data_IF_245526545839
#
_entry.id   IF_245526545839
#
_cell.length_a   1.000
_cell.length_b   1.000
_cell.length_c   1.000
_cell.angle_alpha   90.00
_cell.angle_beta   90.00
_cell.angle_gamma   90.00
#
_symmetry.space_group_name_H-M   'P 1'
#
loop_
_entity.id
_entity.type
_entity.pdbx_description
1 polymer ?
#
# COMPACT_ATOMS: atom_id res chain seq x y z
N UNK A 1 24.47 -15.37 13.62
CA UNK A 1 24.47 -14.01 13.61
C UNK A 1 24.99 -13.43 11.96
N UNK A 2 24.38 -12.82 11.55
CA UNK A 2 24.32 -12.30 9.96
C UNK A 2 24.84 -11.08 9.98
N UNK A 3 26.34 -10.42 9.92
CA UNK A 3 26.52 -9.43 9.91
C UNK A 3 26.05 -7.76 8.94
N UNK A 4 25.88 -6.83 9.36
CA UNK A 4 25.15 -5.99 8.41
C UNK A 4 25.72 -5.53 6.89
N UNK A 5 26.82 -6.26 6.57
CA UNK A 5 26.98 -6.31 5.30
C UNK A 5 27.07 -7.31 4.31
N UNK A 6 26.68 -8.66 4.86
CA UNK A 6 26.11 -9.32 3.80
C UNK A 6 24.74 -9.21 3.08
N UNK A 7 24.98 -8.24 2.21
CA UNK A 7 24.00 -7.95 1.55
C UNK A 7 22.19 -8.65 1.07
N UNK A 8 21.01 -8.74 1.30
CA UNK A 8 20.38 -9.21 0.79
C UNK A 8 20.21 -9.16 -0.90
N UNK A 9 19.73 -9.90 -1.57
CA UNK A 9 19.29 -9.99 -2.76
C UNK A 9 19.19 -8.65 -3.47
N UNK A 10 20.32 -8.52 -4.51
CA UNK A 10 20.25 -7.52 -5.52
C UNK A 10 18.89 -7.51 -6.36
N UNK A 11 18.49 -8.72 -6.46
CA UNK A 11 17.60 -9.03 -8.07
C UNK A 11 16.02 -8.50 -7.25
N UNK A 12 16.02 -7.15 -7.77
CA UNK A 12 14.64 -6.74 -7.57
C UNK A 12 13.37 -7.59 -8.89
N UNK A 13 13.92 -8.23 -10.00
CA UNK A 13 13.22 -8.80 -10.49
C UNK A 13 11.64 -9.13 -10.38
N UNK A 14 11.71 -9.59 -9.25
CA UNK A 14 10.00 -9.72 -8.19
C UNK A 14 9.41 -9.04 -8.29
N UNK A 15 9.73 -7.43 -8.15
CA UNK A 15 9.31 -6.33 -8.00
C UNK A 15 8.07 -5.75 -8.43
N UNK A 16 8.09 -6.77 -9.76
CA UNK A 16 7.01 -6.05 -10.53
C UNK A 16 6.36 -7.42 -11.59
N UNK A 17 5.61 -8.32 -10.45
CA UNK A 17 5.16 -9.57 -11.14
C UNK A 17 3.51 -9.54 -11.91
N UNK A 18 3.09 -8.70 -12.01
CA UNK A 18 2.31 -7.66 -12.85
C UNK A 18 2.52 -6.98 -14.18
N UNK A 19 3.79 -6.80 -14.56
CA UNK A 19 4.52 -5.96 -15.92
C UNK A 19 5.54 -6.73 -16.43
N UNK A 20 5.23 -7.08 -17.72
CA UNK A 20 5.65 -7.75 -18.59
C UNK A 20 6.23 -6.95 -19.53
N UNK A 21 7.95 -7.04 -20.20
CA UNK A 21 8.75 -6.53 -21.23
C UNK A 21 8.28 -7.50 -22.49
N UNK A 22 7.54 -7.04 -23.26
CA UNK A 22 7.75 -7.30 -24.63
C UNK A 22 7.97 -6.58 -25.94
N UNK A 23 9.20 -6.96 -26.69
CA UNK A 23 9.59 -6.75 -27.53
C UNK A 23 10.24 -4.81 -27.26
N UNK A 24 10.61 -4.69 -25.48
CA UNK A 24 11.23 -3.19 -25.16
C UNK A 24 10.29 -2.40 -24.71
N UNK A 25 8.91 -2.97 -24.90
CA UNK A 25 7.65 -2.05 -24.16
C UNK A 25 7.17 -2.71 -22.74
N UNK A 26 7.20 -2.36 -22.06
CA UNK A 26 6.66 -2.01 -20.46
C UNK A 26 4.69 -2.48 -20.66
N UNK A 27 4.46 -3.27 -20.19
CA UNK A 27 2.75 -4.04 -20.62
C UNK A 27 2.33 -4.18 -19.05
N UNK A 28 1.35 -3.67 -18.39
CA UNK A 28 0.83 -4.09 -16.80
C UNK A 28 -0.40 -5.08 -17.22
N UNK A 29 -0.25 -6.35 -16.80
CA UNK A 29 -1.55 -7.53 -16.98
C UNK A 29 -2.22 -6.68 -15.93
N UNK A 30 -3.56 -6.95 -16.27
CA UNK A 30 -5.25 -6.19 -15.49
C UNK A 30 -5.95 -7.20 -15.34
N UNK A 31 -6.59 -7.94 -14.57
CA UNK A 31 -7.41 -8.83 -14.47
C UNK A 31 -8.26 -8.60 -15.21
N UNK A 32 -9.34 -9.75 -15.94
CA UNK A 32 -10.62 -9.89 -16.53
C UNK A 32 -11.93 -8.59 -16.20
N UNK A 33 -11.92 -8.76 -14.45
CA UNK A 33 -12.92 -8.09 -14.09
C UNK A 33 -12.46 -6.40 -13.30
N UNK A 34 -11.16 -6.38 -13.58
CA UNK A 34 -10.46 -4.92 -13.23
C UNK A 34 -11.07 -3.46 -14.06
N UNK A 35 -11.76 -2.65 -13.07
CA UNK A 35 -12.56 -1.34 -13.99
C UNK A 35 -11.95 -0.75 -15.64
N UNK A 36 -10.70 -0.78 -14.85
CA UNK A 36 -9.75 -0.86 -16.44
C UNK A 36 -9.45 -1.69 -17.47
N UNK A 37 -9.96 -2.50 -17.23
CA UNK A 37 -9.54 -4.36 -18.34
C UNK A 37 -9.32 -3.97 -19.51
N UNK A 38 -10.85 -2.76 -20.39
CA UNK A 38 -11.16 -2.90 -21.41
C UNK A 38 -10.49 -1.17 -21.85
N UNK A 39 -10.40 -0.68 -20.74
CA UNK A 39 -9.95 1.25 -21.01
C UNK A 39 -8.85 0.73 -21.60
N UNK A 40 -8.44 1.19 -22.83
CA UNK A 40 -7.40 1.51 -23.90
C UNK A 40 -6.39 2.83 -22.84
N UNK A 41 -7.44 3.36 -22.66
CA UNK A 41 -6.21 5.38 -22.32
C UNK A 41 -5.95 4.71 -20.88
N UNK A 42 -6.69 4.09 -19.78
CA UNK A 42 -6.39 3.43 -18.82
C UNK A 42 -4.58 2.43 -19.05
N UNK A 43 -4.58 1.50 -19.74
CA UNK A 43 -4.03 0.58 -19.78
C UNK A 43 -2.42 1.40 -20.50
N UNK A 44 -2.67 2.25 -21.33
CA UNK A 44 -1.52 3.27 -21.81
C UNK A 44 -1.11 3.56 -20.63
N UNK A 45 -1.79 4.52 -20.27
CA UNK A 45 -1.58 5.14 -18.83
C UNK A 45 -0.86 4.45 -17.51
N UNK A 46 -1.09 3.21 -17.19
CA UNK A 46 -0.79 2.26 -16.55
C UNK A 46 0.95 1.52 -17.07
N UNK A 47 1.13 1.36 -18.18
CA UNK A 47 2.38 1.36 -19.17
C UNK A 47 3.18 2.16 -19.45
N UNK A 48 2.63 3.66 -19.36
CA UNK A 48 3.62 4.85 -18.80
C UNK A 48 4.21 4.70 -17.14
N UNK A 49 3.44 4.51 -16.41
CA UNK A 49 3.90 4.85 -15.34
C UNK A 49 4.71 3.93 -14.79
N UNK A 50 4.23 2.31 -15.52
CA UNK A 50 5.33 1.33 -15.01
C UNK A 50 6.82 1.65 -15.53
N UNK A 51 6.96 2.25 -16.76
CA UNK A 51 8.27 2.36 -16.97
C UNK A 51 8.84 3.34 -16.05
N UNK A 52 8.83 3.90 -15.52
CA UNK A 52 9.43 4.67 -14.35
C UNK A 52 10.12 3.74 -12.95
N UNK A 53 8.71 3.04 -12.64
CA UNK A 53 9.65 2.02 -11.84
C UNK A 53 10.62 0.81 -12.86
N UNK A 54 10.14 0.46 -13.45
CA UNK A 54 11.21 -0.28 -14.62
C UNK A 54 12.75 0.40 -14.43
N UNK A 55 12.79 1.55 -15.00
CA UNK A 55 14.17 2.39 -15.25
C UNK A 55 14.61 2.53 -13.71
N UNK A 56 13.76 2.72 -12.76
CA UNK A 56 14.25 2.90 -11.46
C UNK A 56 14.81 1.39 -11.02
N UNK A 57 14.03 0.38 -11.18
CA UNK A 57 14.51 -0.80 -10.87
C UNK A 57 16.13 -1.16 -11.47
N UNK A 58 16.12 -0.76 -13.09
CA UNK A 58 17.69 -0.92 -13.59
C UNK A 58 18.72 0.25 -12.21
N UNK A 59 18.85 1.11 -11.89
CA UNK A 59 19.56 1.66 -11.08
C UNK A 59 19.98 0.48 -9.81
N UNK A 60 21.33 0.27 -9.72
CA UNK A 60 22.20 0.29 -8.41
C UNK A 60 21.53 1.02 -6.97
N UNK A 61 21.59 0.67 -5.99
CA UNK A 61 20.87 0.61 -4.75
C UNK A 61 21.84 1.94 -4.65
N UNK A 62 22.93 2.20 -4.88
CA UNK A 62 23.70 3.84 -4.69
C UNK A 62 23.65 4.79 -5.69
N UNK A 63 22.98 4.26 -6.77
CA UNK A 63 22.61 5.44 -7.93
C UNK A 63 21.46 5.95 -7.16
N UNK A 64 20.06 4.93 -6.61
CA UNK A 64 18.97 5.23 -6.21
C UNK A 64 19.07 6.24 -5.30
N UNK A 65 19.89 5.69 -4.43
CA UNK A 65 20.22 6.77 -2.94
C UNK A 65 20.46 8.35 -3.16
N UNK A 66 21.19 8.39 -4.37
CA UNK A 66 21.76 9.47 -4.86
C UNK A 66 20.87 10.03 -6.47
N UNK A 67 19.63 9.69 -6.18
CA UNK A 67 18.69 9.87 -7.58
C UNK A 67 17.02 10.15 -7.22
N UNK A 68 16.68 11.52 -7.67
CA UNK A 68 15.39 12.06 -7.18
C UNK A 68 14.60 11.08 -7.93
N UNK A 69 13.57 10.01 -7.34
CA UNK A 69 12.30 9.63 -7.80
C UNK A 69 11.50 10.47 -9.28
N UNK A 70 11.77 9.72 -10.26
CA UNK A 70 10.73 10.41 -11.16
C UNK A 70 9.07 10.75 -10.89
N UNK A 71 8.94 12.33 -11.23
CA UNK A 71 7.80 12.62 -10.91
C UNK A 71 7.12 11.67 -12.39
N UNK A 72 5.89 11.11 -11.52
CA UNK A 72 4.84 10.47 -12.55
C UNK A 72 3.61 11.51 -13.04
N UNK A 73 3.37 11.82 -14.27
CA UNK A 73 3.10 12.78 -15.09
C UNK A 73 1.23 12.50 -14.83
N UNK A 74 0.73 13.16 -13.79
CA UNK A 74 -0.64 13.18 -13.24
C UNK A 74 -1.42 13.58 -14.36
N UNK A 75 -2.41 13.44 -15.00
CA UNK A 75 -3.66 14.22 -15.44
C UNK A 75 -4.42 15.17 -14.69
N UNK A 76 -5.24 16.19 -15.49
CA UNK A 76 -6.28 16.34 -14.75
C UNK A 76 -7.40 15.42 -13.98
N UNK A 77 -7.39 14.42 -15.40
CA UNK A 77 -8.85 13.99 -14.52
C UNK A 77 -8.43 12.70 -13.59
N UNK A 78 -6.91 12.27 -13.66
CA UNK A 78 -6.11 11.39 -12.26
C UNK A 78 -6.21 12.28 -10.90
N UNK A 79 -5.84 13.71 -10.81
CA UNK A 79 -6.10 14.42 -10.01
C UNK A 79 -7.83 14.72 -9.64
N UNK A 80 -8.75 14.85 -10.49
CA UNK A 80 -10.06 14.33 -10.02
C UNK A 80 -10.26 14.04 -9.43
N UNK A 81 -10.11 12.23 -9.70
CA UNK A 81 -10.10 11.00 -8.71
C UNK A 81 -10.03 11.43 -7.42
N UNK A 82 -8.14 11.82 -7.40
CA UNK A 82 -7.66 11.70 -6.16
C UNK A 82 -8.84 13.00 -4.87
N UNK A 83 -8.98 14.11 -5.94
CA UNK A 83 -9.72 14.82 -4.99
C UNK A 83 -10.87 13.71 -4.57
N UNK A 84 -11.87 13.63 -4.76
CA UNK A 84 -12.98 13.04 -4.66
C UNK A 84 -12.96 11.68 -3.74
N UNK A 85 -11.85 11.12 -3.89
CA UNK A 85 -11.48 10.26 -2.72
C UNK A 85 -11.07 10.64 -1.28
N UNK A 86 -10.33 11.99 -1.39
CA UNK A 86 -9.64 12.80 -0.11
C UNK A 86 -11.21 13.55 0.61
N UNK A 87 -11.89 14.11 -0.47
CA UNK A 87 -13.05 14.48 -0.01
C UNK A 87 -13.80 13.91 0.76
N UNK A 88 -13.99 12.54 0.71
CA UNK A 88 -14.86 10.99 1.18
C UNK A 88 -13.88 11.07 2.38
N UNK A 89 -12.32 10.31 1.80
CA UNK A 89 -12.16 9.86 3.70
C UNK A 89 -11.92 10.29 4.43
N UNK A 90 -11.39 11.83 4.54
CA UNK A 90 -10.68 12.84 5.12
C UNK A 90 -11.97 12.86 6.92
N UNK A 91 -13.12 13.19 6.22
CA UNK A 91 -13.97 13.00 7.83
C UNK A 91 -14.38 11.69 8.05
N UNK A 92 -13.73 10.42 7.68
CA UNK A 92 -13.88 8.79 7.93
C UNK A 92 -12.88 9.29 9.08
N UNK A 93 -11.65 9.33 8.14
CA UNK A 93 -10.34 9.11 9.39
C UNK A 93 -10.50 10.20 10.42
N UNK A 94 -11.06 11.41 10.54
CA UNK A 94 -11.28 11.90 11.89
C UNK A 94 -12.16 11.03 12.99
N UNK A 95 -12.80 10.71 12.14
CA UNK A 95 -13.87 10.00 13.17
C UNK A 95 -13.22 8.23 13.82
N UNK A 96 -12.52 7.52 12.85
CA UNK A 96 -12.22 6.27 12.81
C UNK A 96 -10.67 5.80 12.63
N UNK A 97 -9.82 6.46 12.03
CA UNK A 97 -8.31 6.18 12.51
C UNK A 97 -7.92 6.81 13.89
N UNK A 98 -6.92 6.05 14.19
CA UNK A 98 -6.11 5.86 15.63
C UNK A 98 -5.99 7.85 15.80
N UNK A 99 -5.48 7.86 16.55
CA UNK A 99 -4.98 9.43 16.88
C UNK A 99 -3.18 9.26 16.68
N UNK A 100 -2.52 8.34 16.38
CA UNK A 100 -0.88 8.21 15.97
C UNK A 100 -1.10 8.63 14.19
N UNK A 101 -2.22 8.37 13.61
CA UNK A 101 -2.41 8.47 12.12
C UNK A 101 -2.39 9.75 11.85
N UNK A 102 -3.91 10.66 12.20
CA UNK A 102 -4.26 11.74 12.22
C UNK A 102 -3.11 12.44 12.92
N UNK A 103 -2.46 12.63 13.36
CA UNK A 103 -1.06 13.60 13.83
C UNK A 103 -0.27 13.55 12.47
N UNK A 104 0.42 11.89 12.35
CA UNK A 104 1.44 12.00 11.28
C UNK A 104 0.89 12.24 9.94
N UNK A 105 -0.49 12.21 9.13
CA UNK A 105 -1.35 12.93 8.01
C UNK A 105 -1.25 14.35 8.53
N UNK A 106 -1.52 14.85 9.65
CA UNK A 106 -1.54 16.41 9.65
C UNK A 106 -0.04 16.97 9.00
N UNK A 107 1.25 16.45 9.57
CA UNK A 107 2.50 16.40 9.01
C UNK A 107 3.28 16.24 7.82
N UNK A 108 2.53 15.08 7.33
CA UNK A 108 2.40 14.69 6.37
C UNK A 108 2.03 15.80 5.22
N UNK A 109 0.47 16.16 5.28
CA UNK A 109 0.32 17.26 4.57
C UNK A 109 0.17 17.22 3.66
N UNK A 110 -0.01 15.83 3.14
CA UNK A 110 -1.10 15.45 1.79
C UNK A 110 -2.03 16.82 1.13
N UNK A 111 -1.94 17.04 -0.27
CA UNK A 111 -3.01 17.57 -0.53
C UNK A 111 -4.74 16.90 -0.78
N UNK A 112 -5.28 18.01 -1.41
CA UNK A 112 -6.96 17.67 -1.79
C UNK A 112 -7.00 17.60 -2.41
N UNK A 113 -6.22 18.04 -3.61
CA UNK A 113 -6.64 19.04 -4.89
C UNK A 113 -5.93 18.29 -6.18
N UNK A 114 -4.43 17.58 -5.51
CA UNK A 114 -4.10 16.75 -6.97
C UNK A 114 -3.04 15.77 -6.18
N UNK A 115 -3.00 14.71 -6.75
CA UNK A 115 -1.91 13.41 -6.65
C UNK A 115 -0.14 14.19 -6.20
N UNK A 116 -0.03 13.72 -4.95
CA UNK A 116 1.40 14.49 -4.85
C UNK A 116 2.56 13.35 -5.14
N UNK A 117 3.67 14.34 -5.23
CA UNK A 117 4.96 13.35 -6.07
C UNK A 117 5.42 12.66 -5.00
N UNK A 118 5.46 11.40 -5.63
CA UNK A 118 6.31 10.22 -4.36
C UNK A 118 7.22 11.09 -3.55
N UNK A 119 8.58 11.42 -4.81
CA UNK A 119 9.92 12.11 -4.33
C UNK A 119 9.38 13.33 -2.85
N UNK A 120 8.19 13.99 -3.15
CA UNK A 120 8.18 14.97 -1.91
C UNK A 120 7.33 14.50 -0.76
N UNK A 121 6.63 12.96 -1.00
CA UNK A 121 6.47 12.40 0.18
C UNK A 121 7.30 11.72 0.88
N UNK A 122 8.10 11.59 0.04
CA UNK A 122 8.91 10.35 0.46
C UNK A 122 10.48 11.17 1.41
N UNK A 123 10.57 12.59 0.95
CA UNK A 123 11.54 13.78 1.26
C UNK A 123 10.69 13.53 2.81
N UNK A 124 9.31 14.03 3.09
CA UNK A 124 8.61 14.34 3.89
C UNK A 124 8.66 12.90 5.32
N UNK A 125 8.37 11.88 4.57
CA UNK A 125 8.78 10.51 5.86
C UNK A 125 9.59 10.55 6.33
N UNK A 126 11.19 10.48 5.38
CA UNK A 126 12.15 10.70 5.86
C UNK A 126 12.64 11.12 7.10
N UNK A 127 12.41 12.47 6.82
CA UNK A 127 12.58 13.70 7.99
C UNK A 127 11.81 12.79 9.46
N UNK A 128 10.77 12.33 9.19
CA UNK A 128 9.87 11.54 10.26
C UNK A 128 10.48 10.38 10.73
N UNK A 129 10.96 9.38 10.06
CA UNK A 129 11.02 7.95 10.83
C UNK A 129 12.46 7.40 9.87
N UNK A 130 13.20 8.43 8.90
CA UNK A 130 14.16 8.18 8.06
C UNK A 130 13.82 6.66 7.11
N UNK A 131 12.28 6.31 6.74
CA UNK A 131 11.89 5.67 5.52
C UNK A 131 12.04 6.35 4.27
N UNK A 132 12.36 5.89 3.38
CA UNK A 132 12.36 6.39 1.73
C UNK A 132 11.18 5.83 1.25
N UNK A 133 10.78 6.21 0.37
CA UNK A 133 9.94 5.61 -0.80
C UNK A 133 10.60 5.12 -2.14
N UNK A 134 10.46 4.03 -2.78
CA UNK A 134 10.97 3.74 -4.18
C UNK A 134 10.00 2.91 -5.29
N UNK A 135 9.79 3.87 -6.39
CA UNK A 135 8.69 3.53 -7.21
C UNK A 135 8.86 1.90 -7.29
N UNK A 136 7.56 1.30 -7.68
CA UNK A 136 7.47 -0.09 -7.89
C UNK A 136 5.92 0.21 -9.13
N UNK A 137 6.29 -1.17 -10.27
CA UNK A 137 4.89 -0.88 -11.20
C UNK A 137 3.65 -1.59 -10.99
N UNK A 138 3.86 -2.68 -9.82
CA UNK A 138 2.88 -3.50 -8.84
C UNK A 138 3.27 -3.62 -8.05
N UNK A 139 2.22 -5.23 -8.04
CA UNK A 139 2.60 -6.19 -6.85
C UNK A 139 3.95 -6.67 -6.92
N UNK A 140 4.32 -7.05 -5.48
CA UNK A 140 5.61 -7.19 -5.39
C UNK A 140 5.74 -8.82 -4.56
N UNK A 141 6.47 -9.64 -4.53
CA UNK A 141 6.94 -10.79 -3.93
C UNK A 141 7.00 -10.50 -2.40
N UNK A 142 6.58 -10.75 -1.28
CA UNK A 142 6.26 -10.67 -0.19
C UNK A 142 7.76 -10.26 0.51
N UNK A 143 8.64 -11.24 -0.04
CA UNK A 143 10.08 -11.62 0.95
C UNK A 143 10.40 -10.12 0.34
N UNK A 144 10.34 -10.03 -1.33
CA UNK A 144 11.25 -8.77 -1.43
C UNK A 144 10.70 -7.26 -0.72
N UNK A 145 9.68 -7.05 -0.58
CA UNK A 145 8.70 -6.14 -0.11
C UNK A 145 9.06 -6.11 1.35
N UNK A 146 9.34 -7.37 1.88
CA UNK A 146 9.89 -7.06 3.59
C UNK A 146 11.24 -7.01 3.47
N UNK A 147 12.09 -7.18 2.51
CA UNK A 147 13.13 -7.16 2.86
C UNK A 147 13.65 -5.57 2.47
N UNK A 148 12.98 -4.62 1.57
CA UNK A 148 12.81 -3.37 1.71
C UNK A 148 12.64 -2.75 3.31
N UNK A 149 11.69 -3.17 3.54
CA UNK A 149 11.51 -2.46 4.66
C UNK A 149 12.16 -2.64 6.31
N UNK A 150 13.09 -3.81 5.99
CA UNK A 150 14.30 -3.40 7.13
C UNK A 150 15.63 -2.31 6.68
N UNK A 151 15.33 -2.22 5.00
CA UNK A 151 16.35 -1.22 4.82
C UNK A 151 15.94 0.30 4.89
N UNK A 152 14.26 0.30 5.73
CA UNK A 152 13.52 1.41 5.80
C UNK A 152 13.13 2.28 3.91
N UNK A 153 12.94 0.81 3.33
CA UNK A 153 12.49 1.34 1.98
C UNK A 153 11.20 0.60 1.77
N UNK A 154 9.95 1.76 1.84
CA UNK A 154 8.82 1.41 1.31
C UNK A 154 8.77 1.26 -0.46
N UNK A 155 8.19 0.54 -1.17
CA UNK A 155 8.17 0.29 -2.29
C UNK A 155 6.56 0.58 -2.54
N UNK A 156 6.49 1.63 -3.77
CA UNK A 156 5.08 2.50 -3.80
C UNK A 156 4.83 2.58 -5.09
N UNK A 157 3.61 2.20 -5.52
CA UNK A 157 3.22 2.40 -6.74
C UNK A 157 2.92 3.95 -6.79
N UNK A 158 3.08 4.25 -8.06
CA UNK A 158 2.71 5.61 -8.19
C UNK A 158 1.35 5.67 -9.55
N UNK A 159 0.59 4.25 -10.12
CA UNK A 159 -0.61 4.74 -10.93
C UNK A 159 -1.59 5.02 -9.38
N UNK A 160 -2.71 5.94 -9.90
CA UNK A 160 -4.23 5.51 -9.34
C UNK A 160 -5.52 4.77 -10.33
N UNK A 161 -6.16 4.35 -9.58
CA UNK A 161 -7.38 3.57 -9.55
C UNK A 161 -7.86 4.21 -10.25
N UNK A 162 -8.83 3.15 -11.37
CA UNK A 162 -9.94 3.70 -12.58
C UNK A 162 -11.22 4.30 -12.04
N UNK A 163 -11.16 5.50 -12.81
CA UNK A 163 -11.94 6.79 -12.24
C UNK A 163 -13.49 5.83 -12.54
N UNK A 164 -14.09 4.70 -12.87
CA UNK A 164 -15.60 4.51 -12.82
C UNK A 164 -15.85 3.56 -11.20
N UNK A 165 -14.43 3.60 -10.42
CA UNK A 165 -14.75 2.74 -9.24
C UNK A 165 -13.77 3.59 -8.27
N UNK A 166 -13.77 4.81 -8.19
CA UNK A 166 -12.78 5.68 -7.05
C UNK A 166 -12.76 5.29 -5.67
N UNK A 167 -13.55 4.42 -5.40
CA UNK A 167 -14.05 4.04 -3.64
C UNK A 167 -14.03 2.65 -3.82
N UNK A 168 -13.41 2.14 -4.78
CA UNK A 168 -12.84 0.82 -4.64
C UNK A 168 -11.41 0.44 -6.02
N UNK A 169 -10.34 -0.46 -5.31
CA UNK A 169 -9.40 -0.79 -5.86
C UNK A 169 -8.68 -2.40 -5.20
N UNK A 170 -8.74 -3.52 -6.13
CA UNK A 170 -8.25 -4.52 -5.75
C UNK A 170 -6.89 -4.39 -5.84
N UNK A 171 -6.47 -3.49 -6.34
CA UNK A 171 -4.93 -3.62 -6.65
C UNK A 171 -4.24 -1.71 -5.65
N UNK A 172 -3.05 -1.71 -4.77
CA UNK A 172 -2.45 -1.10 -4.16
C UNK A 172 -1.88 -0.25 -4.79
N UNK A 173 -3.19 1.02 -5.04
CA UNK A 173 -2.76 2.38 -6.03
C UNK A 173 -2.31 3.28 -5.30
N UNK A 174 -1.84 4.46 -6.27
CA UNK A 174 -1.25 5.57 -5.24
C UNK A 174 -2.01 6.04 -4.09
N UNK A 175 -3.13 6.18 -4.03
CA UNK A 175 -3.88 6.52 -2.86
C UNK A 175 -3.74 5.56 -0.94
N UNK A 176 -4.00 3.82 -1.85
CA UNK A 176 -3.18 3.18 -0.57
C UNK A 176 -2.24 3.59 -0.48
N UNK A 177 -1.14 3.34 -1.01
CA UNK A 177 0.19 4.13 -0.57
C UNK A 177 0.39 5.33 0.04
N UNK A 178 -0.14 6.51 0.21
CA UNK A 178 0.20 7.44 0.49
C UNK A 178 -0.85 7.71 1.22
N UNK A 179 -2.20 7.83 1.53
CA UNK A 179 -3.34 7.77 2.33
C UNK A 179 -3.28 6.77 3.26
N UNK A 180 -2.83 5.08 2.90
CA UNK A 180 -3.17 4.51 4.05
C UNK A 180 -1.55 4.33 4.84
N UNK A 181 -1.03 3.94 4.12
CA UNK A 181 0.74 3.67 4.74
C UNK A 181 1.37 4.63 5.03
N UNK A 182 1.54 5.85 4.33
CA UNK A 182 2.54 6.72 4.82
C UNK A 182 2.98 7.55 5.96
N UNK A 183 1.10 7.88 6.35
CA UNK A 183 1.23 8.40 7.77
C UNK A 183 1.26 7.64 8.78
N UNK A 184 0.90 6.39 8.31
CA UNK A 184 1.28 5.58 10.06
C UNK A 184 3.18 4.89 9.43
N UNK A 185 3.80 4.54 8.13
CA UNK A 185 5.36 4.96 8.53
C UNK A 185 5.92 6.01 9.15
N UNK A 186 5.34 7.00 9.21
CA UNK A 186 5.10 8.25 10.06
C UNK A 186 5.73 8.15 11.47
N UNK A 187 5.03 7.50 12.09
CA UNK A 187 5.03 6.57 13.66
C UNK A 187 5.87 6.30 14.34
N UNK A 188 7.40 6.69 14.50
CA UNK A 188 8.10 5.83 15.10
C UNK A 188 8.37 4.47 15.51
N UNK A 189 7.39 4.19 15.78
CA UNK A 189 6.89 2.73 16.72
C UNK A 189 6.16 1.63 15.63
N UNK A 190 5.18 2.23 14.32
CA UNK A 190 4.91 1.67 13.64
C UNK A 190 6.23 0.90 12.74
N UNK A 191 6.79 2.67 11.86
CA UNK A 191 8.04 2.04 11.68
C UNK A 191 9.39 1.16 11.97
N UNK A 192 8.93 1.23 13.26
CA UNK A 192 10.11 0.11 14.07
C UNK A 192 9.64 -1.28 13.48
N UNK A 193 8.05 -1.37 14.11
CA UNK A 193 7.39 -2.55 13.50
C UNK A 193 7.54 -3.08 12.34
N UNK A 194 7.58 -2.15 10.99
CA UNK A 194 7.93 -2.65 9.80
C UNK A 194 9.17 -2.80 9.86
N UNK A 195 10.57 -2.47 9.87
CA UNK A 195 11.50 -3.42 9.86
C UNK A 195 11.76 -4.26 10.38
N UNK A 196 11.15 -4.61 11.72
CA UNK A 196 11.19 -6.05 12.50
C UNK A 196 10.72 -6.80 11.85
N UNK A 197 9.78 -7.09 11.14
CA UNK A 197 8.84 -7.73 10.38
C UNK A 197 9.75 -8.12 8.83
N UNK A 198 10.14 -6.70 8.60
CA UNK A 198 11.36 -7.17 7.07
C UNK A 198 12.77 -7.83 7.47
N UNK A 199 13.06 -7.88 8.68
CA UNK A 199 13.98 -8.35 9.54
C UNK A 199 13.61 -9.69 9.33
N UNK A 200 12.73 -9.99 10.25
CA UNK A 200 11.90 -11.66 10.20
C UNK A 200 12.20 -12.59 9.23
N UNK A 201 11.07 -11.62 7.79
CA UNK A 201 11.24 -12.36 6.37
C UNK A 201 12.58 -12.63 6.00
N UNK A 202 13.59 -12.03 5.92
CA UNK A 202 15.18 -12.04 5.53
C UNK A 202 15.66 -13.45 6.83
N UNK A 203 14.91 -13.81 7.38
CA UNK A 203 15.10 -15.20 8.17
C UNK A 203 14.93 -16.05 7.48
N UNK A 204 13.31 -16.15 6.94
CA UNK A 204 12.31 -17.19 6.54
C UNK A 204 13.43 -18.09 5.30
N UNK A 205 13.08 -19.26 5.78
CA UNK A 205 13.86 -20.55 4.52
C UNK A 205 12.93 -20.78 3.63
N UNK A 206 11.47 -21.06 3.65
CA UNK A 206 10.61 -21.61 2.78
C UNK A 206 9.43 -20.55 2.66
N UNK A 207 8.93 -20.42 1.50
CA UNK A 207 7.29 -20.30 1.32
C UNK A 207 6.44 -20.26 2.05
N UNK A 208 5.99 -21.22 2.33
CA UNK A 208 5.65 -21.78 4.11
C UNK A 208 5.61 -20.92 5.19
N UNK A 209 6.99 -20.68 4.92
CA UNK A 209 7.27 -19.80 6.28
C UNK A 209 7.13 -18.30 6.10
N UNK A 210 7.56 -17.78 4.59
CA UNK A 210 6.97 -16.29 4.29
C UNK A 210 5.69 -16.58 4.50
N UNK A 211 4.47 -17.05 3.58
CA UNK A 211 3.05 -17.13 3.73
C UNK A 211 2.31 -17.06 5.08
N UNK A 212 3.20 -17.25 6.56
CA UNK A 212 2.50 -17.12 7.24
C UNK A 212 3.12 -16.03 8.24
N UNK A 213 4.13 -15.35 7.62
CA UNK A 213 4.53 -13.59 8.41
C UNK A 213 3.83 -12.88 7.70
N UNK A 214 3.35 -13.45 5.96
CA UNK A 214 2.53 -12.42 5.22
C UNK A 214 1.27 -12.48 6.24
N UNK A 215 0.82 -13.81 6.33
CA UNK A 215 -0.65 -13.35 6.71
C UNK A 215 -0.50 -12.69 8.48
N UNK A 216 0.13 -12.79 8.88
CA UNK A 216 0.26 -12.01 10.31
C UNK A 216 0.25 -10.61 10.01
N UNK A 217 1.64 -10.35 8.60
CA UNK A 217 1.62 -8.63 8.24
C UNK A 217 -0.13 -8.30 8.05
N UNK A 218 -0.71 -9.08 6.91
CA UNK A 218 -1.79 -8.71 6.57
C UNK A 218 -2.70 -8.67 8.07
N UNK A 219 -2.90 -9.09 8.79
CA UNK A 219 -3.78 -8.90 9.86
C UNK A 219 -3.84 -7.59 10.83
N UNK A 220 -2.41 -7.35 10.91
CA UNK A 220 -1.73 -6.87 11.70
C UNK A 220 -1.26 -5.35 11.17
N UNK A 221 -0.45 -4.70 9.82
CA UNK A 221 0.21 -4.10 9.68
C UNK A 221 -0.86 -3.36 8.83
N UNK A 222 -1.52 -4.32 7.64
CA UNK A 222 -2.45 -4.10 6.65
C UNK A 222 -3.88 -3.82 6.87
N UNK A 223 -4.35 -4.90 7.71
CA UNK A 223 -6.21 -4.57 8.18
C UNK A 223 -6.53 -4.41 9.66
N UNK A 224 -5.27 -3.99 10.69
CA UNK A 224 -4.93 -3.93 11.92
C UNK A 224 -6.29 -3.08 12.17
N UNK A 225 -6.52 -3.10 13.53
CA UNK A 225 -7.80 -2.06 14.43
C UNK A 225 -6.83 -2.63 16.11
N UNK A 226 -6.39 -0.74 16.80
CA UNK A 226 -6.86 -0.71 17.87
C UNK A 226 -7.75 -0.20 18.75
N UNK A 227 -7.67 -0.20 19.87
CA UNK A 227 -8.76 0.25 20.82
C UNK A 227 -8.23 1.63 21.28
N UNK A 228 -8.51 2.96 21.30
CA UNK A 228 -9.04 4.05 21.92
C UNK A 228 -9.48 4.47 22.64
N UNK A 229 -9.53 4.87 23.84
CA UNK A 229 -10.51 5.60 24.98
C UNK A 229 -12.37 4.20 24.59
N UNK A 230 -11.56 3.33 24.62
CA UNK A 230 -12.59 2.05 24.61
C UNK A 230 -13.57 1.96 23.22
N UNK A 231 -12.72 3.13 22.27
CA UNK A 231 -13.91 2.66 20.51
C UNK A 231 -12.57 2.21 19.79
N UNK A 232 -13.31 1.24 18.68
CA UNK A 232 -12.39 0.77 17.83
C UNK A 232 -11.36 1.66 16.85
N UNK A 233 -10.37 1.86 16.44
CA UNK A 233 -9.71 2.28 15.23
C UNK A 233 -8.86 1.64 14.62
N UNK A 234 -8.97 2.58 13.10
CA UNK A 234 -8.07 1.67 12.13
C UNK A 234 -6.49 2.39 12.15
N UNK A 235 -5.69 1.47 12.50
CA UNK A 235 -4.30 1.50 12.03
C UNK A 235 -4.31 1.18 10.88
N UNK A 236 -4.12 -0.18 10.27
CA UNK A 236 -4.02 -0.59 9.12
C UNK A 236 -4.18 0.05 7.72
N UNK A 237 -3.41 -0.26 6.66
CA UNK A 237 -3.19 0.96 5.58
C UNK A 237 -4.76 0.35 4.51
N UNK A 238 -4.46 -0.64 4.41
CA UNK A 238 -6.21 -0.93 3.63
C UNK A 238 -7.27 -0.78 3.96
N UNK A 239 -7.72 -1.02 5.67
CA UNK A 239 -9.12 0.41 6.31
C UNK A 239 -8.27 1.83 5.98
N UNK A 240 -7.26 2.31 6.09
CA UNK A 240 -6.92 4.03 6.39
C UNK A 240 -6.96 4.30 4.86
N UNK A 241 -7.12 3.45 3.58
CA UNK A 241 -7.43 3.87 2.02
C UNK A 241 -8.66 3.46 1.71
N UNK A 242 -9.65 3.25 2.57
CA UNK A 242 -10.49 2.19 1.72
C UNK A 242 -11.96 3.17 2.83
N UNK A 243 -12.73 3.82 2.78
CA UNK A 243 -13.73 4.42 3.28
C UNK A 243 -14.38 3.64 3.96
N UNK A 244 -15.51 2.47 2.93
CA UNK A 244 -16.08 1.47 2.91
C UNK A 244 -15.69 0.10 4.37
N UNK A 245 -14.14 -0.20 4.35
CA UNK A 245 -14.24 -1.27 5.28
C UNK A 245 -13.33 -0.68 6.57
N UNK A 246 -13.10 0.95 6.09
CA UNK A 246 -12.82 1.52 7.55
C UNK A 246 -14.22 1.69 8.57
N UNK A 247 -15.51 2.11 7.89
CA UNK A 247 -16.73 2.43 8.29
C UNK A 247 -17.60 1.05 8.51
N UNK A 248 -17.19 -0.02 8.16
CA UNK A 248 -17.38 -1.30 8.22
C UNK A 248 -16.92 -1.91 9.58
N UNK A 249 -15.31 -1.83 9.60
CA UNK A 249 -14.38 -2.15 11.02
C UNK A 249 -14.85 -1.38 12.31
N UNK A 250 -14.75 -0.28 11.72
CA UNK A 250 -15.02 0.18 13.24
C UNK A 250 -16.26 0.52 13.98
N UNK A 251 -17.35 0.02 13.04
CA UNK A 251 -19.32 0.37 13.37
C UNK A 251 -19.81 -1.35 13.67
N UNK A 252 -18.90 -2.31 13.50
CA UNK A 252 -19.33 -3.42 13.70
C UNK A 252 -20.38 -3.97 12.96
N UNK A 253 -20.01 -3.39 11.54
CA UNK A 253 -21.26 -3.76 10.55
C UNK A 253 -22.64 -3.15 10.18
N UNK A 254 -22.77 -1.99 11.33
CA UNK A 254 -23.79 -1.00 11.16
C UNK A 254 -23.69 -0.13 10.97
N UNK A 255 -23.12 0.36 9.73
CA UNK A 255 -23.15 1.99 8.77
C UNK A 255 -23.20 1.18 7.04
N UNK A 256 -23.73 0.20 6.96
CA UNK A 256 -23.63 -0.44 5.45
C UNK A 256 -25.23 0.23 4.90
N UNK A 257 -25.37 1.30 4.13
CA UNK A 257 -25.77 1.75 3.15
C UNK A 257 -26.12 0.96 1.75
N UNK A 258 -27.49 0.61 1.58
CA UNK A 258 -27.81 0.07 0.24
C UNK A 258 -27.27 0.52 -0.95
N UNK A 259 -26.11 0.54 -1.10
CA UNK A 259 -24.80 0.99 -2.34
C UNK A 259 -23.85 -0.21 -2.37
N UNK A 260 -23.78 -0.75 -3.33
CA UNK A 260 -23.08 -2.01 -4.05
C UNK A 260 -21.92 -2.00 -3.72
N UNK A 261 -21.12 -2.48 -2.40
CA UNK A 261 -19.81 -2.01 -1.66
C UNK A 261 -19.95 -2.51 -0.80
N UNK A 262 -20.76 -3.65 -0.20
CA UNK A 262 -21.11 -4.14 1.47
C UNK A 262 -21.23 -5.75 1.05
N UNK A 263 -20.26 -6.53 0.65
CA UNK A 263 -20.18 -8.12 1.17
C UNK A 263 -20.49 -8.39 2.75
N UNK A 264 -20.91 -8.93 3.05
CA UNK A 264 -22.25 -9.77 3.77
C UNK A 264 -21.60 -9.42 5.20
N UNK A 265 -22.22 -9.28 6.76
CA UNK A 265 -22.10 -9.51 8.20
C UNK A 265 -21.00 -10.25 8.36
N UNK A 266 -19.73 -9.91 9.14
CA UNK A 266 -18.72 -11.14 9.67
C UNK A 266 -19.30 -10.89 10.82
N UNK A 267 -19.23 -11.20 11.90
CA UNK A 267 -19.13 -11.44 13.09
C UNK A 267 -18.03 -11.02 13.33
N UNK A 268 -17.68 -10.18 14.35
CA UNK A 268 -16.01 -9.93 15.32
C UNK A 268 -16.10 -11.16 16.10
N UNK A 269 -15.27 -12.15 15.94
CA UNK A 269 -15.14 -12.93 16.88
C UNK A 269 -13.55 -12.56 17.58
N UNK A 270 -13.27 -12.32 18.63
CA UNK A 270 -11.83 -12.21 18.55
C UNK A 270 -11.16 -13.83 19.26
N UNK A 271 -11.05 -14.19 17.85
CA UNK A 271 -10.40 -15.52 17.44
C UNK A 271 -8.54 -15.61 18.27
N UNK A 272 -8.15 -16.78 19.10
CA UNK A 272 -6.67 -17.01 18.96
C UNK A 272 -6.78 -17.67 17.34
N UNK A 273 -5.58 -16.89 16.84
CA UNK A 273 -5.20 -17.16 15.10
C UNK A 273 -4.53 -18.68 15.42
N UNK A 274 -6.04 -19.58 14.53
CA UNK A 274 -5.39 -20.60 14.09
C UNK A 274 -4.75 -20.73 12.53
N UNK A 275 -3.37 -20.69 12.59
CA UNK A 275 -2.29 -20.00 11.03
C UNK A 275 -3.02 -21.39 10.58
N UNK A 276 -3.30 -22.34 10.03
CA UNK A 276 -3.40 -23.80 9.22
C UNK A 276 -4.93 -23.73 9.36
N UNK A 277 -5.68 -22.46 9.81
CA UNK A 277 -7.26 -22.17 8.95
C UNK A 277 -7.11 -20.74 8.22
N UNK A 278 -6.04 -19.62 8.72
CA UNK A 278 -5.98 -18.50 8.18
C UNK A 278 -5.82 -18.76 6.72
N UNK A 279 -6.71 -18.85 5.67
CA UNK A 279 -6.29 -18.58 4.06
C UNK A 279 -6.59 -17.12 4.04
N UNK A 280 -5.36 -16.18 3.36
CA UNK A 280 -5.61 -15.28 2.68
C UNK A 280 -6.08 -15.89 1.52
N UNK A 281 -7.37 -15.24 1.39
CA UNK A 281 -8.13 -15.35 0.27
C UNK A 281 -7.75 -14.15 -0.84
N UNK A 282 -7.05 -14.34 -2.26
CA UNK A 282 -6.90 -13.30 -2.49
C UNK A 282 -8.39 -12.80 -2.59
N UNK A 283 -8.79 -11.01 -2.53
CA UNK A 283 -9.47 -10.35 -2.46
C UNK A 283 -10.99 -11.27 -3.31
N UNK A 284 -11.46 -11.55 -2.30
CA UNK A 284 -12.33 -12.60 -3.31
C UNK A 284 -14.00 -11.86 -2.98
N UNK A 285 -14.32 -11.19 -3.68
CA UNK A 285 -15.41 -9.91 -4.37
C UNK A 285 -16.26 -10.87 -5.16
N UNK A 286 -17.03 -12.10 -5.34
CA UNK A 286 -17.63 -12.40 -6.41
C UNK A 286 -18.55 -11.83 -6.86
#
# INVERSE_FOLDING_TARGET
>A
MHGPEEGISEHTDEANSAVKIVGGNVFVELDPDHPGFKDEGYRDRRNEIAKIAMEWNDMSMDERRNTKIPHAPYSEDEDAVWAAIMERIRPVHEKYACRQYLDNARKLGLPDDKIPQLQEVSEKLHTMTGFRQEPVGGLVHPKTFHSALANKVFLSTQYIRHSSRPFYTPEPDVVHELVGHTAMLGVPEWAELNILFGEADMRTESEAAIKKLGTIYWFILEFGACREDGKIKAVGPGLLSSFGEMEHACTAGAGCGTNEACVCDPKIEYRTPDFEEMETHPYDVT
#
